data_IF_949368412197
#
_entry.id   IF_949368412197
#
_cell.length_a   1.000
_cell.length_b   1.000
_cell.length_c   1.000
_cell.angle_alpha   90.00
_cell.angle_beta   90.00
_cell.angle_gamma   90.00
#
_symmetry.space_group_name_H-M   'P 1'
#
loop_
_entity.id
_entity.type
_entity.pdbx_description
1 polymer ?
#
# COMPACT_ATOMS: atom_id res chain seq x y z
N UNK A 1 -29.80 26.20 -56.74
CA UNK A 1 -29.13 26.05 -55.57
C UNK A 1 -29.19 25.25 -54.87
N UNK A 2 -27.58 24.68 -54.42
CA UNK A 2 -27.31 23.41 -53.37
C UNK A 2 -26.66 24.20 -52.43
N UNK A 3 -27.33 24.46 -51.69
CA UNK A 3 -26.90 25.00 -50.38
C UNK A 3 -26.52 23.97 -49.30
N UNK A 4 -25.30 23.98 -49.36
CA UNK A 4 -24.46 22.91 -48.74
C UNK A 4 -24.04 23.70 -47.00
N UNK A 5 -24.98 23.51 -45.86
CA UNK A 5 -24.72 24.04 -45.10
C UNK A 5 -23.51 23.04 -44.16
N UNK A 6 -22.02 23.76 -44.32
CA UNK A 6 -21.37 23.14 -43.62
C UNK A 6 -21.68 23.19 -42.01
N UNK A 7 -21.87 22.29 -41.33
CA UNK A 7 -21.92 21.48 -40.58
C UNK A 7 -20.14 22.02 -39.59
N UNK A 8 -19.64 22.92 -39.43
CA UNK A 8 -18.42 23.11 -38.42
C UNK A 8 -18.53 22.83 -37.05
N UNK A 9 -17.69 21.42 -37.23
CA UNK A 9 -17.07 21.00 -36.21
C UNK A 9 -16.70 22.08 -35.00
N UNK A 10 -17.70 22.18 -33.95
CA UNK A 10 -16.90 22.90 -32.88
C UNK A 10 -15.92 21.89 -32.60
N UNK A 11 -14.68 22.60 -32.33
CA UNK A 11 -13.70 22.10 -31.61
C UNK A 11 -13.41 22.93 -29.97
N UNK A 12 -14.07 21.92 -28.84
CA UNK A 12 -13.86 22.17 -27.71
C UNK A 12 -12.62 22.14 -26.85
N UNK A 13 -12.32 23.58 -26.57
CA UNK A 13 -11.12 23.60 -26.12
C UNK A 13 -11.20 22.56 -24.15
N UNK A 14 -10.77 21.91 -23.89
CA UNK A 14 -10.80 20.94 -22.71
C UNK A 14 -9.81 22.25 -21.72
N UNK A 15 -9.91 22.40 -20.80
CA UNK A 15 -8.43 23.14 -19.58
C UNK A 15 -8.01 22.02 -19.21
N UNK A 16 -6.19 22.67 -19.33
CA UNK A 16 -5.55 21.75 -18.87
C UNK A 16 -5.86 21.29 -17.73
N UNK A 17 -5.48 19.87 -17.07
CA UNK A 17 -5.70 19.46 -15.73
C UNK A 17 -4.34 19.88 -14.90
N UNK A 18 -4.53 20.07 -13.77
CA UNK A 18 -3.35 20.64 -12.91
C UNK A 18 -3.30 19.58 -11.35
N UNK A 19 -1.98 19.12 -11.66
CA UNK A 19 -2.07 18.04 -10.70
C UNK A 19 -1.17 18.77 -9.61
N UNK A 20 -1.72 19.17 -8.24
CA UNK A 20 -0.90 19.79 -6.87
C UNK A 20 -0.54 19.17 -6.22
N UNK A 21 -0.66 17.81 -6.00
CA UNK A 21 -0.16 16.89 -4.89
C UNK A 21 -0.33 15.73 -5.35
N UNK A 22 -0.18 14.35 -4.39
CA UNK A 22 -0.64 12.73 -4.43
C UNK A 22 -0.26 12.25 -2.74
N UNK A 23 -1.15 11.73 -2.85
CA UNK A 23 -1.24 11.31 -1.25
C UNK A 23 -1.88 9.51 -1.43
N UNK A 24 -1.11 8.56 -0.92
CA UNK A 24 0.35 8.51 -0.31
C UNK A 24 1.34 8.99 -1.30
N UNK A 25 2.26 9.40 -0.92
CA UNK A 25 3.66 9.74 -2.11
C UNK A 25 4.56 8.53 -2.52
N UNK A 26 3.86 7.51 -2.10
CA UNK A 26 4.51 6.05 -1.89
C UNK A 26 3.74 4.66 -2.40
N UNK A 27 4.51 4.16 -3.07
CA UNK A 27 3.51 3.16 -3.45
C UNK A 27 4.60 1.52 -3.80
N UNK A 28 4.09 0.35 -3.48
CA UNK A 28 5.03 -0.67 -3.38
C UNK A 28 5.25 -1.28 -4.85
N UNK A 29 6.01 -1.50 -5.29
CA UNK A 29 6.53 -2.50 -6.39
C UNK A 29 5.80 -3.10 -7.13
N UNK A 30 4.96 -3.81 -6.35
CA UNK A 30 4.09 -4.65 -6.79
C UNK A 30 2.65 -3.79 -7.67
N UNK A 31 2.95 -2.71 -7.39
CA UNK A 31 2.09 -1.57 -7.82
C UNK A 31 0.41 -2.12 -6.37
N UNK A 32 -1.20 -1.89 -6.82
CA UNK A 32 -2.26 -1.64 -6.18
C UNK A 32 -2.21 -0.83 -5.30
N UNK A 33 -1.82 0.21 -4.77
CA UNK A 33 -1.75 1.23 -4.02
C UNK A 33 -3.18 2.05 -4.84
N UNK A 34 -3.60 2.86 -4.18
CA UNK A 34 -4.58 4.06 -4.17
C UNK A 34 -4.29 5.19 -4.07
N UNK A 35 -3.65 6.07 -5.14
CA UNK A 35 -3.57 7.44 -4.85
C UNK A 35 -4.16 8.32 -5.13
N UNK A 36 -4.32 9.25 -4.40
CA UNK A 36 -5.27 10.14 -4.25
C UNK A 36 -4.79 11.44 -4.67
N UNK A 37 -4.46 11.91 -6.01
CA UNK A 37 -4.21 12.92 -6.87
C UNK A 37 -5.45 14.07 -6.33
N UNK A 38 -4.69 15.76 -6.13
CA UNK A 38 -5.16 16.99 -5.48
C UNK A 38 -4.60 17.58 -6.87
N UNK A 39 -5.44 18.38 -6.73
CA UNK A 39 -4.98 19.50 -8.11
C UNK A 39 -6.43 20.29 -8.63
N UNK A 40 -6.49 20.44 -9.91
CA UNK A 40 -7.43 21.34 -10.57
C UNK A 40 -8.00 20.71 -11.94
N UNK A 41 -9.03 21.21 -12.26
CA UNK A 41 -9.58 21.11 -13.66
C UNK A 41 -9.68 19.88 -13.87
N UNK A 42 -10.01 18.57 -13.17
CA UNK A 42 -10.00 17.06 -13.08
C UNK A 42 -11.68 16.94 -13.72
N UNK A 43 -11.66 16.36 -15.36
CA UNK A 43 -12.43 15.58 -15.75
C UNK A 43 -12.36 14.50 -15.85
N UNK A 44 -13.72 13.73 -15.56
CA UNK A 44 -14.07 12.03 -15.33
C UNK A 44 -13.71 11.12 -16.42
N UNK A 45 -13.06 11.79 -17.83
CA UNK A 45 -12.46 11.27 -19.00
C UNK A 45 -10.78 11.15 -18.54
N UNK A 46 -10.35 11.79 -17.66
CA UNK A 46 -8.92 11.92 -17.17
C UNK A 46 -8.24 10.55 -16.65
N UNK A 47 -7.10 10.53 -17.24
CA UNK A 47 -6.40 8.93 -17.06
C UNK A 47 -5.09 9.28 -16.35
N UNK A 48 -4.77 8.38 -15.56
CA UNK A 48 -3.26 8.39 -14.61
C UNK A 48 -1.83 8.20 -15.72
N UNK A 49 -0.76 8.72 -16.13
CA UNK A 49 0.20 8.24 -16.22
C UNK A 49 1.66 8.24 -15.09
N UNK A 50 1.89 6.94 -14.39
CA UNK A 50 3.50 7.01 -13.81
C UNK A 50 4.49 6.89 -14.73
N UNK A 51 5.17 7.66 -14.50
CA UNK A 51 6.33 7.45 -15.38
C UNK A 51 6.41 7.20 -17.04
N UNK A 52 6.90 6.45 -17.57
CA UNK A 52 6.77 6.25 -18.82
C UNK A 52 5.81 4.49 -19.35
N UNK A 53 4.79 4.24 -18.40
CA UNK A 53 3.95 3.34 -18.71
C UNK A 53 3.14 3.44 -19.12
N UNK A 54 1.74 2.72 -19.97
CA UNK A 54 0.95 3.17 -20.09
C UNK A 54 -0.21 3.63 -19.17
N UNK A 55 -1.02 4.67 -19.69
CA UNK A 55 -1.85 4.87 -18.82
C UNK A 55 -2.90 4.24 -17.98
N UNK A 56 -3.57 4.58 -16.74
CA UNK A 56 -4.61 3.90 -16.32
C UNK A 56 -5.96 4.54 -16.09
N UNK A 57 -6.67 4.19 -16.04
CA UNK A 57 -8.21 4.49 -15.66
C UNK A 57 -7.74 5.32 -14.03
N UNK A 58 -8.52 6.51 -14.62
CA UNK A 58 -8.91 7.20 -13.06
C UNK A 58 -10.43 7.11 -12.31
N UNK A 59 -10.17 6.83 -11.32
CA UNK A 59 -12.09 7.51 -10.55
C UNK A 59 -11.80 8.86 -10.29
N UNK A 60 -13.06 9.45 -11.01
CA UNK A 60 -12.69 10.96 -10.95
C UNK A 60 -13.85 11.17 -9.53
N UNK A 61 -13.68 11.99 -8.54
CA UNK A 61 -14.09 12.47 -7.08
C UNK A 61 -14.70 13.79 -7.15
N UNK A 62 -14.54 14.50 -8.14
CA UNK A 62 -14.93 16.31 -8.29
C UNK A 62 -13.33 16.65 -9.27
N UNK A 63 -13.32 18.15 -9.19
CA UNK A 63 -12.87 18.89 -10.28
C UNK A 63 -11.67 19.18 -9.45
N UNK A 64 -11.31 19.01 -8.13
CA UNK A 64 -9.97 19.26 -7.16
C UNK A 64 -9.44 17.77 -7.21
N UNK A 65 -10.41 16.45 -7.27
CA UNK A 65 -9.65 15.28 -6.91
C UNK A 65 -10.12 13.85 -7.51
N UNK A 66 -8.69 13.30 -8.01
CA UNK A 66 -9.21 11.74 -8.49
C UNK A 66 -8.42 10.57 -7.49
N UNK A 67 -8.61 9.40 -7.81
CA UNK A 67 -7.62 8.51 -7.33
C UNK A 67 -7.18 7.94 -8.42
N UNK A 68 -5.94 7.42 -8.29
CA UNK A 68 -4.85 6.34 -9.63
C UNK A 68 -4.59 5.13 -8.95
N UNK A 69 -4.79 3.76 -9.33
CA UNK A 69 -4.09 2.92 -8.81
C UNK A 69 -2.91 2.56 -9.47
N UNK A 70 -1.75 2.64 -8.17
CA UNK A 70 -0.91 2.50 -9.11
C UNK A 70 -0.66 0.56 -9.88
N UNK A 71 0.49 0.68 -11.35
CA UNK A 71 0.90 -0.37 -11.24
C UNK A 71 2.29 -1.23 -11.07
N UNK A 72 2.75 -1.86 -11.78
CA UNK A 72 3.71 -2.46 -10.82
C UNK A 72 5.01 -1.96 -11.75
N UNK A 73 5.60 -1.68 -10.47
CA UNK A 73 7.34 -0.83 -11.64
C UNK A 73 8.44 -1.40 -10.60
N UNK A 74 9.67 -0.56 -11.44
CA UNK A 74 10.44 -1.16 -10.12
C UNK A 74 10.83 0.01 -9.39
N UNK A 75 11.63 -0.48 -8.16
CA UNK A 75 11.54 0.87 -7.13
C UNK A 75 12.59 2.18 -7.54
N UNK A 76 11.80 3.35 -7.05
CA UNK A 76 12.53 4.47 -8.02
C UNK A 76 11.47 5.64 -7.75
N UNK A 77 12.14 6.58 -7.88
CA UNK A 77 11.21 7.85 -8.02
C UNK A 77 10.62 8.28 -9.58
N UNK A 78 9.13 8.71 -9.22
CA UNK A 78 8.63 8.28 -10.50
C UNK A 78 7.67 9.56 -10.70
N UNK A 79 7.08 10.19 -11.68
CA UNK A 79 6.11 11.52 -11.86
C UNK A 79 4.90 10.85 -12.18
N UNK A 80 4.04 11.06 -11.13
CA UNK A 80 2.48 11.17 -11.83
C UNK A 80 1.88 12.62 -12.49
N UNK A 81 1.49 11.80 -13.70
CA UNK A 81 0.50 12.88 -14.39
C UNK A 81 -0.51 12.66 -15.22
N UNK A 82 -1.50 13.35 -14.80
CA UNK A 82 -2.64 13.16 -15.34
C UNK A 82 -3.41 13.73 -16.54
N UNK A 83 -4.11 13.33 -17.38
CA UNK A 83 -4.80 13.53 -19.12
C UNK A 83 -5.56 13.08 -19.63
N UNK A 84 -5.80 13.45 -20.89
CA UNK A 84 -7.04 12.92 -21.64
C UNK A 84 -6.75 11.65 -22.89
N UNK A 85 -5.27 10.40 -21.86
CA UNK A 85 -5.10 10.05 -23.35
C UNK A 85 -3.59 10.14 -23.58
N UNK A 86 -3.33 9.80 -25.40
CA UNK A 86 -2.04 9.55 -25.42
C UNK A 86 -1.58 10.80 -25.75
N UNK A 87 -1.41 12.00 -25.48
CA UNK A 87 -1.53 13.17 -26.22
C UNK A 87 -1.26 14.56 -25.37
N UNK A 88 -2.56 14.11 -24.70
CA UNK A 88 -2.13 16.03 -23.89
C UNK A 88 -2.36 15.47 -21.72
N UNK A 89 -1.09 15.72 -21.81
CA UNK A 89 -0.68 15.05 -20.28
C UNK A 89 -0.33 16.89 -19.49
N UNK A 90 -0.91 16.63 -18.36
CA UNK A 90 -1.01 17.78 -17.37
C UNK A 90 0.89 18.14 -17.17
N UNK A 91 1.26 19.52 -17.59
CA UNK A 91 2.50 20.14 -17.27
C UNK A 91 3.30 20.14 -15.70
N UNK A 92 1.79 19.86 -15.22
CA UNK A 92 2.23 19.64 -13.67
C UNK A 92 2.67 18.25 -13.24
N UNK A 93 3.09 17.68 -12.75
CA UNK A 93 2.98 16.78 -11.66
C UNK A 93 3.53 16.07 -10.68
N UNK A 94 2.87 15.14 -9.82
CA UNK A 94 3.44 14.75 -8.46
C UNK A 94 4.33 13.63 -8.55
N UNK A 95 5.38 13.51 -7.41
CA UNK A 95 6.35 12.83 -7.21
C UNK A 95 6.02 11.84 -6.63
N UNK A 96 6.16 10.12 -7.28
CA UNK A 96 5.53 9.08 -6.50
C UNK A 96 6.47 8.00 -6.24
N UNK A 97 7.18 7.56 -4.70
CA UNK A 97 8.37 6.41 -4.49
C UNK A 97 8.08 5.26 -4.94
N UNK A 98 8.14 4.55 -5.56
CA UNK A 98 8.09 3.32 -5.85
C UNK A 98 9.24 2.69 -4.42
N UNK A 99 8.97 1.45 -3.43
CA UNK A 99 9.96 0.76 -2.82
C UNK A 99 9.44 -0.12 -3.00
N UNK A 100 10.77 -0.72 -3.32
CA UNK A 100 10.81 -2.49 -3.46
C UNK A 100 9.95 -3.06 -2.03
N UNK A 101 9.07 -4.17 -2.24
CA UNK A 101 7.91 -4.68 -1.84
C UNK A 101 9.17 -5.86 -0.68
N UNK A 102 9.02 -5.21 0.53
CA UNK A 102 9.96 -6.18 1.15
C UNK A 102 9.26 -7.35 1.92
N UNK A 103 10.14 -8.58 2.36
CA UNK A 103 9.56 -9.71 2.56
C UNK A 103 9.86 -10.08 4.21
N UNK A 104 9.13 -10.30 4.81
CA UNK A 104 9.10 -11.23 6.22
C UNK A 104 9.71 -12.66 5.80
N UNK A 105 10.83 -12.87 6.35
CA UNK A 105 11.53 -14.31 6.35
C UNK A 105 11.42 -15.20 7.31
N UNK A 106 11.47 -14.64 8.64
CA UNK A 106 11.30 -15.32 9.98
C UNK A 106 10.55 -14.34 10.93
N UNK A 107 10.17 -14.82 12.15
CA UNK A 107 9.21 -14.40 13.08
C UNK A 107 10.18 -15.03 14.33
N UNK A 108 10.23 -13.83 15.68
CA UNK A 108 10.73 -14.92 16.65
C UNK A 108 9.97 -14.08 18.03
N UNK A 109 9.70 -14.85 19.07
CA UNK A 109 9.79 -16.72 18.59
C UNK A 109 8.53 -16.77 17.88
N UNK A 110 8.75 -18.09 17.59
CA UNK A 110 7.74 -18.70 16.50
C UNK A 110 7.16 -19.10 17.26
N UNK A 111 6.31 -19.37 18.28
CA UNK A 111 5.18 -19.37 19.39
C UNK A 111 5.17 -18.62 20.68
N UNK A 112 3.94 -18.51 21.07
CA UNK A 112 3.28 -17.63 21.92
C UNK A 112 1.89 -17.82 22.58
N UNK A 113 1.79 -17.51 23.50
CA UNK A 113 0.37 -17.67 24.37
C UNK A 113 -1.07 -17.28 23.85
N UNK A 114 -2.00 -17.87 23.32
CA UNK A 114 -3.29 -17.25 22.13
C UNK A 114 -3.64 -15.80 22.85
N UNK A 115 -3.65 -14.99 24.11
CA UNK A 115 -3.95 -14.71 24.78
C UNK A 115 -3.47 -13.26 23.92
N UNK A 116 -2.00 -12.86 24.00
CA UNK A 116 -1.31 -12.19 22.86
C UNK A 116 -0.50 -11.63 23.48
N UNK A 117 -0.64 -10.17 23.05
CA UNK A 117 0.42 -9.48 24.02
C UNK A 117 2.46 -9.44 23.87
N UNK A 118 2.03 -10.89 23.65
CA UNK A 118 3.77 -11.15 23.47
C UNK A 118 4.44 -10.28 21.97
N UNK A 119 6.33 -9.92 22.37
CA UNK A 119 6.46 -9.27 21.13
C UNK A 119 6.95 -10.49 20.17
N UNK A 120 6.77 -9.67 19.18
CA UNK A 120 7.12 -10.75 17.69
C UNK A 120 8.79 -9.60 17.47
N UNK A 121 9.63 -10.36 16.97
CA UNK A 121 10.61 -9.60 15.64
C UNK A 121 10.41 -10.16 14.43
N UNK A 122 10.35 -9.92 13.75
CA UNK A 122 10.38 -9.77 11.98
C UNK A 122 11.70 -9.82 11.92
N UNK A 123 12.23 -10.60 10.95
CA UNK A 123 13.06 -10.52 10.34
C UNK A 123 12.86 -10.51 8.51
N UNK A 124 13.49 -9.67 7.93
CA UNK A 124 13.19 -10.18 6.45
C UNK A 124 14.32 -8.86 5.80
N UNK A 125 13.94 -8.85 4.14
CA UNK A 125 14.54 -7.85 3.28
C UNK A 125 13.97 -6.59 2.95
N UNK A 126 14.47 -5.73 2.79
CA UNK A 126 13.58 -4.36 2.38
C UNK A 126 12.16 -3.53 3.32
N UNK A 127 12.31 -4.07 4.97
CA UNK A 127 10.81 -4.14 5.33
C UNK A 127 10.70 -2.47 5.80
N UNK A 128 10.05 -2.18 5.73
CA UNK A 128 9.26 -0.61 5.80
C UNK A 128 10.26 0.05 7.27
N UNK A 129 10.64 1.14 7.58
CA UNK A 129 11.45 1.88 8.42
C UNK A 129 10.16 2.44 9.29
N UNK A 130 9.24 3.13 9.13
CA UNK A 130 7.56 3.90 9.27
C UNK A 130 6.76 2.99 8.63
N UNK A 131 5.34 3.63 9.30
CA UNK A 131 4.08 2.79 9.10
C UNK A 131 3.69 2.10 8.86
N UNK A 132 4.51 0.67 9.09
CA UNK A 132 4.28 -0.74 9.36
C UNK A 132 2.86 -0.93 10.04
N UNK A 133 2.28 -1.95 9.88
CA UNK A 133 1.50 -2.85 10.38
C UNK A 133 1.69 -4.31 10.43
N UNK A 134 1.58 -5.10 11.61
CA UNK A 134 1.88 -6.50 11.83
C UNK A 134 0.56 -7.09 11.43
N UNK A 135 0.32 -8.11 10.83
CA UNK A 135 -0.58 -8.71 10.65
C UNK A 135 -0.67 -9.99 10.85
N UNK A 136 -1.09 -10.62 11.94
CA UNK A 136 -0.81 -12.33 12.80
C UNK A 136 -2.38 -12.52 12.66
N UNK A 137 -2.32 -13.51 11.66
CA UNK A 137 -3.50 -14.11 11.46
C UNK A 137 -4.98 -13.50 11.19
N UNK A 138 -4.76 -12.16 10.23
CA UNK A 138 -5.76 -11.42 9.88
C UNK A 138 -5.55 -10.25 10.71
N UNK A 139 -5.24 -10.56 12.10
CA UNK A 139 -5.12 -9.13 12.83
C UNK A 139 -4.16 -8.44 13.47
N UNK A 140 -4.48 -6.82 12.91
CA UNK A 140 -3.20 -5.87 12.45
C UNK A 140 -2.87 -5.57 14.50
N UNK A 141 -1.56 -5.15 14.35
CA UNK A 141 -0.98 -4.66 15.39
C UNK A 141 0.40 -3.78 14.83
N UNK A 142 0.48 -2.18 15.47
CA UNK A 142 1.48 -1.30 14.84
C UNK A 142 3.16 -1.98 15.19
N UNK A 143 3.46 -1.87 14.44
CA UNK A 143 4.97 -2.31 14.27
C UNK A 143 6.46 -1.13 14.15
N UNK A 144 7.08 -1.20 14.67
CA UNK A 144 8.28 -0.42 14.84
C UNK A 144 9.27 -0.77 14.60
N UNK A 145 10.55 -0.15 13.79
CA UNK A 145 11.37 -0.39 13.85
C UNK A 145 12.81 -1.00 14.89
N UNK A 146 13.12 -1.78 15.43
CA UNK A 146 13.72 -2.52 16.46
C UNK A 146 15.25 -2.65 16.13
N UNK A 147 15.48 -2.77 14.81
CA UNK A 147 17.15 -2.74 14.28
C UNK A 147 17.32 -2.84 13.05
N UNK A 148 18.65 -2.98 11.95
CA UNK A 148 18.59 -2.52 11.04
C UNK A 148 17.82 -4.17 9.90
N UNK A 149 16.94 -3.83 9.16
CA UNK A 149 16.43 -4.74 8.73
C UNK A 149 15.53 -5.72 9.71
N UNK A 150 14.84 -5.07 11.16
CA UNK A 150 14.35 -5.86 11.76
C UNK A 150 13.13 -4.93 12.30
N UNK A 151 11.89 -5.30 12.21
CA UNK A 151 10.79 -4.78 13.08
C UNK A 151 10.15 -5.74 14.12
N UNK A 152 9.79 -4.90 15.08
CA UNK A 152 9.21 -5.69 16.25
C UNK A 152 7.47 -4.88 16.21
N UNK A 153 6.42 -6.20 16.66
CA UNK A 153 5.07 -6.22 17.26
C UNK A 153 4.97 -6.90 18.41
N UNK A 154 3.30 -6.47 18.74
CA UNK A 154 3.08 -7.24 19.38
C UNK A 154 1.81 -8.02 18.61
N UNK A 155 1.88 -9.13 19.67
CA UNK A 155 1.32 -10.66 19.05
C UNK A 155 -0.56 -10.16 19.01
N UNK A 156 -1.55 -10.07 18.38
CA UNK A 156 -2.66 -9.88 18.74
C UNK A 156 -3.38 -10.97 19.53
N UNK A 157 -4.44 -11.10 20.44
CA UNK A 157 -4.62 -12.30 20.73
C UNK A 157 -5.61 -13.13 19.52
N UNK A 158 -5.11 -14.38 19.11
CA UNK A 158 -5.71 -14.92 18.30
C UNK A 158 -6.08 -16.24 18.88
N UNK A 159 -6.91 -17.22 17.82
CA UNK A 159 -7.30 -18.59 18.43
C UNK A 159 -5.97 -19.51 18.44
N UNK A 160 -6.15 -20.28 19.27
CA UNK A 160 -5.18 -21.75 19.21
C UNK A 160 -4.05 -22.65 17.77
N UNK A 161 -3.06 -22.38 17.50
CA UNK A 161 -3.51 -22.89 16.09
C UNK A 161 -1.65 -22.28 14.94
N UNK A 162 -1.82 -22.12 14.32
CA UNK A 162 -1.18 -21.82 12.96
C UNK A 162 -1.33 -20.31 12.52
N UNK A 163 -0.97 -19.23 12.68
CA UNK A 163 -1.08 -18.20 11.74
C UNK A 163 -0.39 -17.38 11.11
N UNK A 164 -0.22 -17.37 9.81
CA UNK A 164 0.34 -16.31 8.92
C UNK A 164 1.10 -14.79 8.83
N UNK A 165 2.50 -14.41 9.69
CA UNK A 165 2.74 -13.48 10.27
C UNK A 165 3.36 -12.33 8.69
N UNK A 166 2.53 -11.17 8.29
CA UNK A 166 3.22 -10.86 7.29
C UNK A 166 2.96 -8.86 7.84
N UNK A 167 3.58 -7.94 6.76
CA UNK A 167 2.99 -6.88 7.31
C UNK A 167 2.32 -6.19 5.61
N UNK A 168 1.59 -4.93 6.48
CA UNK A 168 0.21 -4.67 5.67
C UNK A 168 0.95 -4.03 4.86
N UNK A 169 0.44 -4.28 3.07
CA UNK A 169 0.66 -3.62 1.98
C UNK A 169 2.16 -3.78 1.63
N UNK A 170 2.79 -4.22 2.28
CA UNK A 170 4.04 -3.70 2.06
C UNK A 170 5.20 -4.89 1.54
N UNK A 171 4.56 -6.10 1.96
CA UNK A 171 5.28 -7.66 1.99
C UNK A 171 4.87 -8.59 1.32
N UNK A 172 5.71 -9.26 0.27
CA UNK A 172 5.19 -10.94 -0.26
C UNK A 172 5.82 -11.39 0.51
N UNK A 173 6.45 -12.13 1.53
CA UNK A 173 6.53 -12.81 2.74
C UNK A 173 5.85 -13.33 3.34
N UNK A 174 5.39 -13.91 4.13
CA UNK A 174 4.94 -14.61 5.34
C UNK A 174 5.58 -15.37 5.69
N UNK A 175 5.71 -15.38 7.26
CA UNK A 175 6.44 -16.45 8.19
C UNK A 175 5.24 -16.96 8.84
N UNK A 176 5.51 -18.27 9.42
CA UNK A 176 4.45 -18.94 10.27
C UNK A 176 4.74 -18.58 11.84
N UNK A 177 3.64 -18.17 12.43
CA UNK A 177 3.80 -17.95 13.87
C UNK A 177 2.91 -19.00 14.58
N UNK A 178 2.78 -19.69 15.82
CA UNK A 178 2.20 -20.86 16.61
C UNK A 178 1.16 -20.03 17.59
N UNK A 179 0.27 -20.37 17.77
CA UNK A 179 -0.79 -19.42 19.27
C UNK A 179 -0.86 -20.82 19.47
N UNK A 180 -0.58 -20.83 20.92
CA UNK A 180 -0.31 -22.20 21.68
C UNK A 180 -1.53 -21.61 22.83
N UNK A 181 -1.95 -22.72 23.13
CA UNK A 181 -3.31 -22.31 24.49
C UNK A 181 -2.56 -21.86 25.83
N UNK A 182 -3.08 -21.09 26.75
CA UNK A 182 -2.28 -20.82 27.86
C UNK A 182 -2.22 -22.46 28.92
N UNK A 183 -1.01 -22.67 29.39
CA UNK A 183 -0.87 -23.67 30.30
C UNK A 183 -1.41 -23.36 31.32
N UNK A 184 -2.24 -24.25 31.86
CA UNK A 184 -3.04 -23.86 33.33
C UNK A 184 -2.68 -25.07 34.16
N UNK A 185 -1.82 -24.44 35.48
CA UNK A 185 -0.97 -25.39 36.59
C UNK A 185 -2.57 -25.83 37.25
N UNK A 186 -3.21 -27.15 37.29
CA UNK A 186 -4.27 -27.22 38.36
C UNK A 186 -3.43 -27.57 39.52
N UNK A 187 -2.21 -28.21 39.58
CA UNK A 187 -1.67 -28.18 41.59
C UNK A 187 -0.65 -28.15 41.00
N UNK A 188 0.10 -28.14 42.36
CA UNK A 188 1.44 -27.52 42.81
C UNK A 188 1.51 -28.86 44.06
N UNK A 189 2.17 -29.88 44.11
CA UNK A 189 2.62 -30.24 45.02
C UNK A 189 3.77 -30.33 45.86
N UNK A 190 3.78 -29.63 46.86
CA UNK A 190 5.25 -29.85 47.93
C UNK A 190 5.31 -31.25 48.26
N UNK A 191 6.57 -31.36 47.76
CA UNK A 191 7.66 -32.69 48.06
C UNK A 191 7.88 -32.09 49.81
N UNK A 192 7.51 -32.50 50.91
CA UNK A 192 8.32 -32.44 52.23
C UNK A 192 9.78 -33.08 51.73
N UNK A 193 10.50 -32.47 52.49
CA UNK A 193 11.79 -32.87 52.31
C UNK A 193 11.69 -34.12 53.84
#
# INVERSE_FOLDING_TARGET
RVGGSSEGAGVTFAREPRVAGVAPAVSPEAGGAVLSVAGGEFEDSLRCRLGNVAPVGARWLGAAALDCVSVAMRPGAVRLAVGFGSQAWSSSSAGVLYQATGAVQAVAPESAPAAGGTLLRLTGRDLPSEGAKCLVGGSSSEAWEAGPGELACAAPAGAPGFAAVSLDGWTDGQAVFQYREAAVVRSVAQRAG
#
